data_IF_644708178577
#
_entry.id   IF_644708178577
#
_cell.length_a   1.000
_cell.length_b   1.000
_cell.length_c   1.000
_cell.angle_alpha   90.00
_cell.angle_beta   90.00
_cell.angle_gamma   90.00
#
_symmetry.space_group_name_H-M   'P 1'
#
loop_
_entity.id
_entity.type
_entity.pdbx_description
1 polymer ?
#
# COMPACT_ATOMS: atom_id res chain seq x y z
N UNK A 1 6.86 -14.00 -24.19
CA UNK A 1 5.42 -13.87 -24.08
C UNK A 1 5.93 -13.29 -22.03
N UNK A 2 5.71 -12.09 -22.08
CA UNK A 2 6.57 -11.69 -20.02
C UNK A 2 4.73 -12.36 -19.83
N UNK A 3 4.73 -12.64 -18.55
CA UNK A 3 3.52 -12.64 -18.14
C UNK A 3 2.32 -11.74 -17.43
N UNK A 4 1.17 -12.13 -17.29
CA UNK A 4 0.74 -11.10 -16.71
C UNK A 4 0.34 -11.34 -15.08
N UNK A 5 0.52 -10.99 -14.03
CA UNK A 5 -0.03 -10.79 -12.75
C UNK A 5 -1.23 -10.02 -12.32
N UNK A 6 -2.26 -10.51 -11.57
CA UNK A 6 -3.12 -10.12 -11.01
C UNK A 6 -3.44 -9.54 -9.76
N UNK A 7 -3.23 -8.83 -8.85
CA UNK A 7 -3.39 -9.11 -7.30
C UNK A 7 -5.15 -7.76 -6.82
N UNK A 8 -5.49 -8.55 -5.54
CA UNK A 8 -6.69 -7.39 -4.72
C UNK A 8 -6.21 -7.62 -3.34
N UNK A 9 -6.55 -6.56 -3.04
CA UNK A 9 -6.82 -6.42 -1.22
C UNK A 9 -8.03 -5.01 -1.32
N UNK A 10 -8.27 -5.49 0.25
CA UNK A 10 -9.11 -4.69 0.21
C UNK A 10 -8.78 -3.64 1.62
N UNK A 11 -9.10 -2.03 0.95
CA UNK A 11 -8.69 -1.64 1.54
C UNK A 11 -8.55 -1.18 3.32
N UNK A 12 -10.08 -1.78 3.61
CA UNK A 12 -10.06 -1.76 5.30
C UNK A 12 -9.13 -2.57 5.61
N UNK A 13 -8.40 -3.80 5.09
CA UNK A 13 -7.59 -5.30 5.76
C UNK A 13 -6.18 -3.91 5.89
N UNK A 14 -5.73 -2.96 4.55
CA UNK A 14 -4.40 -2.36 5.16
C UNK A 14 -4.65 -1.25 5.69
N UNK A 15 -5.65 -0.56 5.82
CA UNK A 15 -6.15 0.37 7.49
C UNK A 15 -5.86 -0.33 8.41
N UNK A 16 -6.99 -1.41 8.95
CA UNK A 16 -6.44 -2.30 9.99
C UNK A 16 -4.79 -2.60 10.18
N UNK A 17 -4.69 -3.25 9.26
CA UNK A 17 -2.89 -3.76 9.11
C UNK A 17 -1.73 -2.48 9.30
N UNK A 18 -2.23 -1.72 9.15
CA UNK A 18 -1.37 -0.09 8.82
C UNK A 18 -1.49 0.48 10.49
N UNK A 19 -2.57 0.64 11.05
CA UNK A 19 -3.34 0.23 12.64
C UNK A 19 -2.76 0.00 13.72
N UNK A 20 -2.73 -1.69 13.36
CA UNK A 20 -2.04 -2.51 14.15
C UNK A 20 -0.89 -2.27 14.46
N UNK A 21 -0.09 -2.18 13.09
CA UNK A 21 1.18 -2.65 13.08
C UNK A 21 2.58 -1.01 12.08
N UNK A 22 2.54 0.01 12.83
CA UNK A 22 2.95 1.53 11.95
C UNK A 22 4.22 0.82 11.43
N UNK A 23 5.11 0.52 11.82
CA UNK A 23 6.07 0.08 10.80
C UNK A 23 6.05 -0.71 9.99
N UNK A 24 5.04 -1.37 9.76
CA UNK A 24 4.77 -2.06 8.33
C UNK A 24 5.00 -1.40 7.29
N UNK A 25 4.12 0.09 7.57
CA UNK A 25 4.56 1.22 6.06
C UNK A 25 5.81 1.34 5.47
N UNK A 26 6.79 1.30 6.85
CA UNK A 26 8.26 1.48 6.73
C UNK A 26 8.57 0.27 6.07
N UNK A 27 8.18 -0.95 6.18
CA UNK A 27 8.84 -1.99 5.71
C UNK A 27 8.42 -2.10 4.03
N UNK A 28 7.33 -1.94 3.93
CA UNK A 28 6.51 -2.04 2.59
C UNK A 28 6.37 -1.02 1.32
N UNK A 29 7.06 0.22 1.60
CA UNK A 29 7.16 1.21 0.89
C UNK A 29 8.40 2.32 1.34
N UNK A 30 8.83 2.72 0.24
CA UNK A 30 10.20 3.45 0.28
C UNK A 30 9.65 4.89 0.79
N UNK A 31 10.24 6.05 1.23
CA UNK A 31 10.10 7.10 1.90
C UNK A 31 9.22 7.92 0.72
N UNK A 32 9.23 7.97 -0.06
CA UNK A 32 9.08 9.05 -1.37
C UNK A 32 7.39 7.96 -1.45
N UNK A 33 7.18 7.22 -1.41
CA UNK A 33 5.67 6.38 -2.01
C UNK A 33 5.16 6.81 -0.51
N UNK A 34 5.67 6.39 0.69
CA UNK A 34 5.03 7.53 1.72
C UNK A 34 4.12 8.39 1.69
N UNK A 35 5.38 9.74 1.72
CA UNK A 35 5.87 10.75 1.58
C UNK A 35 4.32 11.06 0.48
N UNK A 36 4.47 10.77 -0.91
CA UNK A 36 3.46 10.88 -1.76
C UNK A 36 1.78 9.99 -1.72
N UNK A 37 2.00 9.46 -1.01
CA UNK A 37 0.31 8.75 0.07
C UNK A 37 -0.32 9.63 0.99
N UNK A 38 0.40 10.01 1.58
CA UNK A 38 0.35 10.94 3.03
C UNK A 38 -0.08 12.22 2.20
N UNK A 39 0.17 12.72 0.97
CA UNK A 39 -0.06 13.71 0.85
C UNK A 39 -1.96 13.86 0.12
N UNK A 40 -2.44 12.33 -0.35
CA UNK A 40 -3.53 11.82 -0.30
C UNK A 40 -4.61 11.78 0.13
N UNK A 41 -6.22 12.01 -0.36
CA UNK A 41 -7.30 12.40 0.50
C UNK A 41 -7.68 10.84 1.09
N UNK A 42 -6.97 10.24 0.73
CA UNK A 42 -7.10 8.34 1.32
C UNK A 42 -5.90 7.91 1.47
N UNK A 43 -4.95 8.00 2.09
CA UNK A 43 -3.51 7.72 1.83
C UNK A 43 -3.66 6.09 1.99
N UNK A 44 -4.10 5.39 2.34
CA UNK A 44 -3.99 3.68 3.14
C UNK A 44 -4.79 3.21 1.44
N UNK A 45 -5.83 3.88 0.94
CA UNK A 45 -6.00 3.62 -0.24
C UNK A 45 -5.25 3.48 -1.59
N UNK A 46 -4.17 4.71 -1.29
CA UNK A 46 -3.12 4.63 -2.21
C UNK A 46 -2.21 3.92 -1.66
N UNK A 47 -1.72 3.44 -0.31
CA UNK A 47 -0.81 2.03 -0.26
C UNK A 47 -1.28 1.18 -0.57
N UNK A 48 -2.32 0.24 -0.57
CA UNK A 48 -3.51 -0.69 -0.97
C UNK A 48 -2.86 -0.75 -2.44
N UNK A 49 -3.58 0.10 -3.18
CA UNK A 49 -3.00 0.24 -5.02
C UNK A 49 -1.74 -0.09 -4.90
N UNK A 50 -0.78 0.34 -4.24
CA UNK A 50 1.01 0.64 -4.57
C UNK A 50 1.06 -1.23 -3.80
N UNK A 51 0.66 -1.71 -2.97
CA UNK A 51 0.99 -3.07 -2.29
C UNK A 51 0.49 -3.97 -3.54
N UNK A 52 -0.58 -3.95 -4.54
CA UNK A 52 -1.23 -5.02 -5.00
C UNK A 52 -0.37 -4.39 -6.36
N UNK A 53 0.77 -3.30 -6.93
CA UNK A 53 1.45 -3.74 -7.56
C UNK A 53 2.92 -3.94 -7.31
N UNK A 54 3.07 -4.24 -6.61
CA UNK A 54 4.46 -4.35 -6.05
C UNK A 54 4.50 -6.36 -6.14
N UNK A 55 3.41 -6.79 -6.19
CA UNK A 55 2.88 -8.31 -6.01
C UNK A 55 2.89 -8.94 -7.33
#
# INVERSE_FOLDING_TARGET
MTGVGIDLLEIDRMEQALARRPRLAERLFTPGERTASARRARPAQHLAARFCAKE
#
